data_IF_664850048437
#
_entry.id   IF_664850048437
#
_cell.length_a   1.000
_cell.length_b   1.000
_cell.length_c   1.000
_cell.angle_alpha   90.00
_cell.angle_beta   90.00
_cell.angle_gamma   90.00
#
_symmetry.space_group_name_H-M   'P 1'
#
loop_
_entity.id
_entity.type
_entity.pdbx_description
1 polymer ?
#
# COMPACT_ATOMS: atom_id res chain seq x y z
N UNK A 1 -25.05 11.80 4.95
CA UNK A 1 -23.71 11.52 5.88
C UNK A 1 -22.44 11.88 5.12
N UNK A 2 -21.49 12.34 5.35
CA UNK A 2 -20.13 12.27 4.65
C UNK A 2 -19.14 11.52 5.14
N UNK A 3 -19.26 11.19 3.68
CA UNK A 3 -17.46 9.75 4.23
C UNK A 3 -16.74 10.43 4.49
N UNK A 4 -15.97 9.72 5.86
CA UNK A 4 -15.02 10.54 6.42
C UNK A 4 -13.71 9.93 5.70
N UNK A 5 -12.94 11.10 5.17
CA UNK A 5 -11.64 10.32 4.44
C UNK A 5 -10.51 10.95 5.37
N UNK A 6 -9.90 9.95 5.85
CA UNK A 6 -8.41 9.65 6.46
C UNK A 6 -7.33 9.40 5.64
N UNK A 7 -6.62 10.71 5.37
CA UNK A 7 -5.32 10.56 5.04
C UNK A 7 -4.32 9.47 5.23
N UNK A 8 -3.77 8.45 4.55
CA UNK A 8 -2.70 7.53 5.49
C UNK A 8 -1.28 8.70 5.15
N UNK A 9 -0.22 8.07 6.31
CA UNK A 9 0.98 8.87 5.83
C UNK A 9 1.79 9.01 4.55
N UNK A 10 1.99 9.97 4.51
CA UNK A 10 2.24 9.52 2.80
C UNK A 10 3.47 9.11 2.90
N UNK A 11 3.66 8.34 2.35
CA UNK A 11 5.04 7.83 2.07
C UNK A 11 6.35 8.34 2.34
N UNK A 12 7.61 7.90 2.62
CA UNK A 12 8.42 9.07 2.73
C UNK A 12 9.31 9.04 1.39
N UNK A 13 9.72 10.04 1.20
CA UNK A 13 10.31 11.29 -0.12
C UNK A 13 10.99 9.94 -1.07
N UNK A 14 11.45 8.93 -0.60
CA UNK A 14 12.45 7.89 -0.65
C UNK A 14 11.65 6.64 -1.59
N UNK A 15 10.75 6.48 -1.03
CA UNK A 15 9.60 5.73 -1.90
C UNK A 15 8.93 6.14 -2.99
N UNK A 16 8.86 7.98 -3.61
CA UNK A 16 8.52 8.38 -4.67
C UNK A 16 9.45 7.97 -5.83
N UNK A 17 10.77 7.93 -5.11
CA UNK A 17 12.05 8.01 -6.16
C UNK A 17 11.88 6.36 -6.26
N UNK A 18 11.45 5.41 -6.07
CA UNK A 18 11.45 3.92 -6.73
C UNK A 18 10.73 3.97 -7.85
N UNK A 19 9.59 3.84 -8.38
CA UNK A 19 9.14 3.84 -9.42
C UNK A 19 9.64 4.61 -10.30
N UNK A 20 10.46 6.06 -9.97
CA UNK A 20 11.23 7.22 -10.93
C UNK A 20 12.09 6.06 -11.13
N UNK A 21 13.27 5.12 -10.45
CA UNK A 21 14.22 4.89 -10.42
C UNK A 21 14.26 3.97 -11.70
N UNK A 22 12.89 2.76 -10.91
CA UNK A 22 13.16 1.84 -12.20
C UNK A 22 12.22 2.37 -13.86
N UNK A 23 11.62 3.40 -13.51
CA UNK A 23 11.06 3.87 -14.64
C UNK A 23 12.50 4.47 -15.26
N UNK A 24 13.72 4.56 -14.92
CA UNK A 24 14.53 5.42 -15.82
C UNK A 24 15.59 4.70 -16.11
N UNK A 25 16.13 3.58 -14.78
CA UNK A 25 16.96 2.61 -14.94
C UNK A 25 17.15 1.71 -15.67
N UNK A 26 16.00 0.81 -15.79
CA UNK A 26 15.70 -0.01 -16.89
C UNK A 26 15.68 0.20 -18.23
N UNK A 27 14.76 1.64 -18.34
CA UNK A 27 15.10 1.85 -20.04
C UNK A 27 16.34 2.26 -20.13
N UNK A 28 17.57 2.90 -19.36
CA UNK A 28 18.80 3.37 -19.84
C UNK A 28 19.46 2.01 -20.26
N UNK A 29 19.67 0.77 -18.71
CA UNK A 29 19.60 -0.53 -19.35
C UNK A 29 19.42 -1.23 -20.83
N UNK A 30 18.38 -0.82 -20.90
CA UNK A 30 17.69 -1.56 -22.23
C UNK A 30 18.54 -0.57 -23.14
N UNK A 31 18.24 0.77 -23.20
CA UNK A 31 18.89 1.36 -24.40
C UNK A 31 20.57 0.76 -24.99
N UNK A 32 21.43 0.33 -23.33
CA UNK A 32 22.70 -0.01 -23.84
C UNK A 32 22.78 -0.99 -24.00
N UNK A 33 22.11 -1.91 -23.93
CA UNK A 33 21.73 -3.17 -24.30
C UNK A 33 21.30 -3.15 -25.96
N UNK A 34 20.88 -2.20 -25.77
CA UNK A 34 19.88 -2.26 -27.72
C UNK A 34 21.31 -1.88 -28.32
N UNK A 35 21.89 -1.15 -27.60
CA UNK A 35 23.38 -0.33 -28.75
C UNK A 35 24.17 -1.59 -28.83
N UNK A 36 24.20 -2.32 -28.09
CA UNK A 36 25.52 -3.27 -27.90
C UNK A 36 24.81 -4.05 -29.30
N UNK A 37 23.52 -4.66 -29.10
CA UNK A 37 22.99 -5.74 -30.00
C UNK A 37 23.16 -5.46 -31.65
N UNK A 38 23.30 -3.91 -31.44
CA UNK A 38 23.40 -3.06 -33.15
C UNK A 38 22.10 -3.44 -34.34
N UNK A 39 21.26 -3.13 -33.29
CA UNK A 39 19.62 -3.96 -33.95
C UNK A 39 19.32 -3.57 -35.82
N UNK A 40 18.45 -3.50 -36.67
CA UNK A 40 18.12 -3.46 -37.49
C UNK A 40 17.21 -2.43 -37.56
N UNK A 41 17.41 -1.58 -39.00
CA UNK A 41 16.49 -0.45 -39.12
C UNK A 41 14.45 -0.31 -38.73
N UNK A 42 14.75 -1.84 -38.86
CA UNK A 42 12.99 -2.55 -38.67
C UNK A 42 12.53 -2.23 -37.31
N UNK A 43 13.73 -2.65 -36.63
CA UNK A 43 13.05 -3.33 -34.98
C UNK A 43 13.03 -1.92 -34.28
N UNK A 44 13.68 -0.34 -34.88
CA UNK A 44 13.36 1.14 -34.01
C UNK A 44 11.82 1.01 -33.61
N UNK A 45 11.18 1.42 -34.44
CA UNK A 45 9.22 1.61 -33.77
C UNK A 45 9.21 0.59 -32.65
N UNK A 46 9.22 -0.81 -32.73
CA UNK A 46 8.98 -1.58 -31.58
C UNK A 46 10.04 -1.21 -30.21
N UNK A 47 11.34 -0.82 -30.56
CA UNK A 47 12.62 -0.32 -29.46
C UNK A 47 11.96 0.83 -28.72
N UNK A 48 11.60 1.66 -29.79
CA UNK A 48 11.12 3.48 -29.40
C UNK A 48 9.93 3.34 -28.63
N UNK A 49 8.64 2.11 -29.02
CA UNK A 49 7.16 2.18 -27.82
C UNK A 49 7.86 1.35 -26.56
N UNK A 50 9.03 0.15 -26.81
CA UNK A 50 8.96 -0.55 -25.30
C UNK A 50 9.67 0.93 -24.60
N UNK A 51 10.72 1.52 -24.96
CA UNK A 51 11.33 2.78 -24.34
C UNK A 51 10.15 3.74 -23.88
N UNK A 52 9.28 4.47 -24.87
CA UNK A 52 8.36 4.83 -24.16
C UNK A 52 7.27 4.13 -23.28
N UNK A 53 7.19 3.24 -23.32
CA UNK A 53 5.99 2.50 -21.92
C UNK A 53 6.78 2.47 -20.46
N UNK A 54 8.17 2.43 -20.83
CA UNK A 54 8.58 2.29 -19.31
C UNK A 54 8.00 3.55 -18.43
N UNK A 55 8.09 5.00 -18.97
CA UNK A 55 8.28 5.96 -17.84
C UNK A 55 6.72 6.41 -17.63
N UNK A 56 5.75 5.56 -18.84
CA UNK A 56 4.41 5.48 -18.78
C UNK A 56 3.46 4.90 -17.65
N UNK A 57 4.24 3.95 -17.70
CA UNK A 57 4.25 2.73 -16.50
C UNK A 57 4.61 3.06 -15.37
N UNK A 58 5.95 3.27 -15.04
CA UNK A 58 6.48 4.29 -13.62
C UNK A 58 5.15 5.29 -13.72
N UNK A 59 4.92 6.14 -13.92
CA UNK A 59 4.22 6.89 -14.09
C UNK A 59 2.64 6.68 -13.55
N UNK A 60 2.30 5.39 -13.88
CA UNK A 60 1.06 5.31 -13.44
C UNK A 60 1.32 4.22 -12.57
N UNK A 61 2.35 4.41 -12.16
CA UNK A 61 2.13 3.10 -10.73
C UNK A 61 2.20 4.13 -9.98
N UNK A 62 3.12 5.48 -9.59
CA UNK A 62 3.41 6.23 -8.96
C UNK A 62 2.12 7.37 -8.52
N UNK A 63 1.08 7.76 -9.67
CA UNK A 63 -0.26 7.98 -9.34
C UNK A 63 -0.74 6.84 -8.65
N UNK A 64 -1.25 5.72 -9.15
CA UNK A 64 -1.74 5.30 -8.28
C UNK A 64 -1.19 4.52 -6.72
N UNK A 65 0.34 4.59 -6.66
CA UNK A 65 0.73 4.79 -5.14
C UNK A 65 0.07 5.96 -4.92
N UNK A 66 -0.09 7.22 -4.95
CA UNK A 66 -0.50 8.37 -4.46
C UNK A 66 -2.36 8.67 -4.25
N UNK A 67 -2.79 8.04 -5.32
CA UNK A 67 -4.09 7.89 -4.90
C UNK A 67 -4.96 7.05 -4.27
N UNK A 68 -3.91 6.80 -2.69
CA UNK A 68 -4.41 5.56 -1.32
C UNK A 68 -5.40 6.41 -0.91
N UNK A 69 -6.79 6.52 -0.39
CA UNK A 69 -7.48 6.86 1.24
C UNK A 69 -8.16 5.66 1.60
N UNK A 70 -8.35 5.65 3.21
CA UNK A 70 -8.77 4.86 3.73
C UNK A 70 -10.64 5.94 4.23
N UNK A 71 -11.22 5.79 3.51
CA UNK A 71 -12.57 6.10 3.98
C UNK A 71 -13.54 5.16 4.43
N UNK A 72 -14.26 5.71 6.06
CA UNK A 72 -15.02 5.26 6.75
C UNK A 72 -16.52 5.84 6.22
N UNK A 73 -17.23 5.16 5.81
CA UNK A 73 -18.44 4.70 5.28
C UNK A 73 -19.71 4.28 6.29
N UNK A 74 -20.64 4.87 6.19
CA UNK A 74 -22.04 4.37 7.49
C UNK A 74 -21.77 2.41 7.01
N UNK A 75 -21.93 2.24 5.50
CA UNK A 75 -21.81 0.87 5.44
C UNK A 75 -20.68 -0.18 6.10
N UNK A 76 -19.65 0.88 6.33
CA UNK A 76 -18.25 -0.23 6.47
C UNK A 76 -17.13 1.17 6.74
N UNK A 77 -15.73 0.21 6.28
CA UNK A 77 -14.77 0.93 6.30
C UNK A 77 -14.30 0.44 4.67
N UNK A 78 -14.20 1.56 4.39
CA UNK A 78 -13.55 1.17 2.74
C UNK A 78 -12.14 1.59 2.52
N UNK A 79 -11.59 0.81 2.40
CA UNK A 79 -9.80 0.25 1.80
C UNK A 79 -9.72 0.78 0.71
N UNK A 80 -9.16 2.03 0.13
CA UNK A 80 -8.66 2.57 -1.25
C UNK A 80 -7.44 2.35 -1.59
N UNK A 81 -6.68 1.09 -1.32
CA UNK A 81 -5.59 0.60 -1.28
C UNK A 81 -5.03 -0.43 -2.38
N UNK A 82 -3.71 -0.48 -2.63
CA UNK A 82 -3.06 -1.60 -3.45
C UNK A 82 -3.34 -2.77 -2.50
N UNK A 83 -3.78 -4.31 -2.72
CA UNK A 83 -3.88 -4.24 -4.82
C UNK A 83 -5.26 -4.43 -5.06
N UNK A 84 -6.73 -3.97 -4.13
CA UNK A 84 -7.51 -3.94 -4.30
C UNK A 84 -8.57 -3.12 -3.66
N UNK A 85 -9.50 -1.92 -3.82
CA UNK A 85 -10.47 -1.60 -3.04
C UNK A 85 -11.23 -2.41 -2.29
N UNK A 86 -11.55 -2.38 -1.16
CA UNK A 86 -11.97 -3.16 -0.23
C UNK A 86 -13.34 -2.40 0.70
N UNK A 87 -14.51 -3.21 0.54
CA UNK A 87 -15.48 -2.50 1.54
C UNK A 87 -15.48 -3.63 2.49
N UNK A 88 -15.28 -3.36 3.88
CA UNK A 88 -15.33 -4.24 5.09
C UNK A 88 -16.60 -3.70 5.77
N UNK A 89 -17.48 -4.99 6.13
CA UNK A 89 -18.69 -4.09 6.45
C UNK A 89 -18.58 -4.13 8.40
N UNK A 90 -18.73 -3.26 9.06
CA UNK A 90 -18.30 -3.17 10.76
C UNK A 90 -18.51 -4.27 11.18
N UNK A 91 -19.72 -5.20 11.49
CA UNK A 91 -20.26 -6.63 11.84
C UNK A 91 -19.62 -7.73 11.82
N UNK A 92 -17.80 -7.29 10.61
CA UNK A 92 -16.57 -8.35 10.35
C UNK A 92 -15.59 -8.19 11.35
N UNK A 93 -15.71 -6.29 11.83
CA UNK A 93 -14.83 -6.16 12.72
C UNK A 93 -15.03 -6.13 14.36
N UNK A 94 -13.73 -6.89 15.20
CA UNK A 94 -13.69 -6.45 16.31
C UNK A 94 -13.28 -5.10 17.11
N UNK A 95 -14.54 -4.10 16.95
CA UNK A 95 -13.98 -2.90 17.31
C UNK A 95 -13.59 -2.39 18.74
N UNK A 96 -14.03 -3.72 19.41
CA UNK A 96 -13.65 -3.60 20.91
C UNK A 96 -12.06 -4.14 21.06
N UNK A 97 -11.53 -4.40 19.97
CA UNK A 97 -10.14 -5.14 20.29
C UNK A 97 -9.30 -3.83 19.47
N UNK A 98 -9.78 -3.17 18.88
CA UNK A 98 -9.17 -2.04 17.98
C UNK A 98 -7.75 -1.60 18.90
N UNK A 99 -7.02 -1.12 18.56
CA UNK A 99 -5.69 -0.66 19.21
C UNK A 99 -4.72 0.02 18.58
N UNK A 100 -3.78 1.35 19.13
CA UNK A 100 -2.59 1.33 18.51
C UNK A 100 -1.49 0.56 19.29
N UNK A 101 -0.90 0.11 18.04
CA UNK A 101 0.62 -0.60 18.56
C UNK A 101 2.06 -0.20 18.14
N UNK A 102 3.02 -0.41 18.69
CA UNK A 102 3.97 0.28 18.05
C UNK A 102 4.77 -1.35 17.51
N UNK A 103 4.79 -1.67 16.42
CA UNK A 103 5.31 -2.94 15.49
C UNK A 103 6.79 -2.74 16.02
N UNK A 104 7.68 -1.76 16.09
CA UNK A 104 9.08 -1.90 16.37
C UNK A 104 8.89 -2.91 18.10
N UNK A 105 8.06 -3.03 19.16
CA UNK A 105 8.18 -3.34 20.07
C UNK A 105 7.34 -4.77 20.16
N UNK A 106 6.12 -4.79 18.66
CA UNK A 106 5.44 -5.81 18.98
C UNK A 106 6.00 -6.92 18.09
N UNK A 107 6.95 -6.82 17.82
CA UNK A 107 7.85 -8.17 17.07
C UNK A 107 7.09 -8.93 16.30
N UNK A 108 5.70 -9.26 17.04
CA UNK A 108 4.87 -10.85 16.55
C UNK A 108 3.87 -10.13 15.46
N UNK A 109 3.81 -8.63 15.78
CA UNK A 109 2.45 -8.00 14.67
C UNK A 109 3.54 -7.57 13.36
N UNK A 110 4.65 -7.64 12.75
CA UNK A 110 5.83 -7.60 12.38
C UNK A 110 5.55 -8.25 11.23
N UNK A 111 4.77 -7.82 9.47
CA UNK A 111 4.45 -8.22 8.54
C UNK A 111 5.63 -8.86 7.64
N UNK A 112 6.03 -10.15 8.01
CA UNK A 112 7.34 -11.49 7.50
C UNK A 112 7.03 -11.92 6.21
N UNK A 113 6.35 -12.30 5.54
CA UNK A 113 5.64 -13.00 4.11
C UNK A 113 4.93 -12.25 3.41
N UNK A 114 5.57 -11.65 2.43
CA UNK A 114 4.35 -10.74 1.40
C UNK A 114 3.74 -11.65 0.83
N UNK A 115 2.19 -11.73 0.59
CA UNK A 115 1.28 -12.44 0.01
C UNK A 115 0.82 -11.76 -1.41
N UNK A 116 0.21 -10.81 -1.51
CA UNK A 116 0.21 -10.00 -2.25
C UNK A 116 -0.01 -8.36 -2.20
N UNK A 117 0.84 -7.77 -3.21
CA UNK A 117 1.06 -6.00 -3.03
C UNK A 117 2.22 -5.84 -2.94
N UNK A 118 2.33 -4.75 -2.09
CA UNK A 118 3.28 -3.71 -2.57
C UNK A 118 4.59 -3.93 -1.16
N UNK A 119 6.18 -3.99 -1.32
CA UNK A 119 7.11 -4.21 -0.25
C UNK A 119 7.84 -3.25 -0.37
N UNK A 120 8.12 -2.31 -0.15
CA UNK A 120 8.99 -1.11 -0.23
C UNK A 120 9.64 -0.10 1.10
N UNK A 121 10.95 0.05 0.90
CA UNK A 121 11.61 0.51 1.91
C UNK A 121 10.80 1.49 2.63
N UNK A 122 9.85 1.72 3.92
CA UNK A 122 9.42 2.78 4.49
C UNK A 122 8.16 2.79 3.96
N UNK A 123 7.62 1.69 2.98
CA UNK A 123 6.26 1.40 2.61
C UNK A 123 5.81 0.08 2.38
N UNK A 124 4.62 -0.17 2.98
CA UNK A 124 3.66 -1.68 2.88
C UNK A 124 2.64 -1.97 2.86
N UNK A 125 2.02 -1.99 1.51
CA UNK A 125 0.84 -2.44 1.27
C UNK A 125 0.09 -3.58 0.72
N UNK A 126 -0.77 -4.33 1.27
CA UNK A 126 -1.54 -5.30 0.67
C UNK A 126 -1.48 -6.38 1.84
N UNK A 127 -2.15 -8.00 1.34
CA UNK A 127 -1.87 -8.87 1.96
C UNK A 127 -0.57 -9.55 2.37
N UNK A 128 -0.09 -9.63 3.85
CA UNK A 128 1.16 -10.12 4.51
C UNK A 128 0.73 -11.31 5.47
N UNK A 129 1.36 -12.32 5.88
CA UNK A 129 1.59 -13.13 6.62
C UNK A 129 2.35 -12.16 7.92
N UNK A 130 1.91 -12.27 9.11
CA UNK A 130 2.88 -11.75 10.59
C UNK A 130 3.40 -12.93 10.76
N UNK A 131 4.20 -12.50 11.75
CA UNK A 131 5.34 -12.89 12.66
C UNK A 131 4.54 -14.69 13.36
N UNK A 132 3.18 -13.97 14.06
CA UNK A 132 2.70 -14.72 14.71
C UNK A 132 1.23 -15.58 13.87
N UNK A 133 1.79 -15.92 12.78
CA UNK A 133 1.29 -16.68 11.34
C UNK A 133 -0.10 -16.34 10.72
N UNK A 134 -0.22 -15.13 11.56
CA UNK A 134 -1.61 -14.51 11.02
C UNK A 134 -1.31 -13.88 10.09
N UNK A 135 -2.95 -13.91 9.16
CA UNK A 135 -2.87 -12.98 8.01
C UNK A 135 -3.34 -11.82 8.26
N UNK A 136 -2.70 -10.79 7.83
CA UNK A 136 -3.16 -9.54 7.65
C UNK A 136 -3.03 -8.53 6.54
N UNK A 137 -3.86 -7.90 6.31
CA UNK A 137 -4.06 -6.80 5.31
C UNK A 137 -3.33 -5.92 5.94
N UNK A 138 -2.19 -5.35 5.56
CA UNK A 138 -1.31 -4.27 5.55
C UNK A 138 -0.86 -3.09 4.51
N UNK A 139 -1.09 -1.69 6.10
CA UNK A 139 -1.20 -0.12 4.52
C UNK A 139 -0.41 0.09 5.83
N UNK A 140 1.47 0.04 5.92
CA UNK A 140 2.15 0.85 6.71
C UNK A 140 2.81 1.53 6.25
N UNK A 141 2.98 2.76 6.48
CA UNK A 141 4.24 3.80 6.43
C UNK A 141 5.12 4.62 7.25
N UNK A 142 4.41 4.06 8.38
CA UNK A 142 5.21 3.99 9.60
C UNK A 142 4.88 2.53 10.80
N UNK A 143 6.17 2.40 11.23
CA UNK A 143 5.86 1.20 11.91
C UNK A 143 5.97 1.45 13.60
N UNK A 144 5.70 3.22 13.85
CA UNK A 144 5.82 2.75 15.43
C UNK A 144 4.13 4.05 15.61
N UNK A 145 3.35 3.88 14.71
CA UNK A 145 2.21 4.54 15.20
C UNK A 145 1.15 3.44 14.26
N UNK A 146 0.91 2.76 14.71
CA UNK A 146 -0.28 1.12 13.51
C UNK A 146 -1.26 1.00 14.24
N UNK A 147 -2.88 1.21 13.89
CA UNK A 147 -3.66 0.67 14.13
C UNK A 147 -4.03 -0.94 14.18
N UNK A 148 -3.90 -1.75 15.00
CA UNK A 148 -4.24 -2.96 14.90
C UNK A 148 -5.55 -3.01 15.17
N UNK A 149 -6.69 -3.76 14.11
CA UNK A 149 -8.37 -4.16 13.97
C UNK A 149 -8.44 -5.44 13.49
N UNK A 150 -8.62 -6.08 14.68
CA UNK A 150 -8.82 -7.76 14.42
C UNK A 150 -10.08 -7.94 13.70
N UNK A 151 -10.18 -8.74 13.18
CA UNK A 151 -11.51 -9.05 12.38
C UNK A 151 -11.91 -10.44 12.84
N UNK A 152 -13.25 -11.22 13.13
CA UNK A 152 -13.78 -12.06 13.46
C UNK A 152 -13.44 -13.08 12.90
N UNK A 153 -12.93 -13.13 11.43
CA UNK A 153 -12.33 -14.43 10.85
C UNK A 153 -11.56 -14.88 11.42
N UNK A 154 -10.51 -14.48 12.47
CA UNK A 154 -8.96 -14.38 12.88
C UNK A 154 -7.72 -13.77 12.06
N UNK A 155 -8.59 -12.91 10.54
CA UNK A 155 -7.29 -12.02 10.21
C UNK A 155 -7.29 -10.68 10.80
N UNK A 156 -6.08 -10.08 10.69
CA UNK A 156 -6.25 -8.50 10.92
C UNK A 156 -5.63 -7.11 9.79
N UNK A 157 -6.24 -5.85 10.34
CA UNK A 157 -5.59 -4.88 9.52
C UNK A 157 -5.07 -4.05 10.20
N UNK A 158 -3.73 -4.02 9.71
CA UNK A 158 -2.83 -2.90 10.04
C UNK A 158 -2.72 -1.80 9.27
N UNK A 159 -2.89 -0.23 9.47
CA UNK A 159 -2.90 0.69 9.30
C UNK A 159 -1.95 1.82 9.92
N UNK A 160 -0.72 2.51 9.35
CA UNK A 160 -0.24 3.57 9.70
C UNK A 160 -1.36 4.87 8.79
N UNK A 161 -1.89 5.47 9.93
CA UNK A 161 -2.79 6.45 9.72
C UNK A 161 -1.98 8.00 10.03
N UNK A 162 -2.53 9.14 9.47
CA UNK A 162 -1.75 10.09 9.95
C UNK A 162 -2.21 10.84 11.42
N UNK A 163 -3.63 9.93 11.89
CA UNK A 163 -4.49 10.56 12.97
C UNK A 163 -5.13 9.29 13.61
N UNK A 164 -4.44 8.54 14.40
CA UNK A 164 -4.76 6.94 14.95
C UNK A 164 -6.09 6.99 15.76
N UNK A 165 -5.86 8.47 16.44
CA UNK A 165 -6.91 8.41 17.99
C UNK A 165 -8.50 9.37 16.91
N UNK A 166 -8.22 9.83 16.12
CA UNK A 166 -9.48 10.44 15.45
C UNK A 166 -10.06 9.49 14.55
N UNK A 167 -9.16 8.60 14.29
CA UNK A 167 -10.04 7.18 13.53
C UNK A 167 -10.59 6.35 14.58
N UNK A 168 -10.40 6.04 15.54
CA UNK A 168 -11.17 5.23 16.86
C UNK A 168 -11.87 5.77 17.31
N UNK A 169 -12.14 7.29 17.67
CA UNK A 169 -12.98 7.91 17.88
C UNK A 169 -13.99 8.33 16.68
N UNK A 170 -13.64 8.48 15.56
CA UNK A 170 -14.92 8.12 14.60
C UNK A 170 -15.55 6.62 14.51
N UNK A 171 -14.64 5.59 14.14
CA UNK A 171 -15.39 4.68 13.94
C UNK A 171 -16.46 4.05 15.58
N UNK A 172 -15.74 4.36 16.42
CA UNK A 172 -17.02 4.02 17.79
C UNK A 172 -18.09 4.90 17.61
N UNK A 173 -18.09 6.38 17.06
CA UNK A 173 -19.19 7.13 16.88
C UNK A 173 -19.75 6.39 15.84
N UNK A 174 -19.86 5.61 14.99
CA UNK A 174 -20.18 5.30 13.71
C UNK A 174 -20.84 3.75 13.82
N UNK A 175 -20.38 3.27 15.44
CA UNK A 175 -21.08 2.01 15.58
C UNK A 175 -21.36 1.80 17.02
N UNK A 176 -21.73 3.23 17.31
CA UNK A 176 -22.83 3.20 18.50
C UNK A 176 -24.27 3.39 17.83
#
# INVERSE_FOLDING_TARGET
MSDLEFPIVAPEKWANLMPLLIGVVAPVGALVAIGLAKPQPQEWPIIALAIAMMPLMAGLLAWSMHHRSVSLSPAGMRIRGLPWARLVPFGDLDIAKVRIVNLDEERKLRPGFKIAGARLPGFRSGWFRLHDARRAYVLLTDWRRTVELPRNDGRVYLFSLQRPESFIDALGKLTR
#
